data_IF_431214874424
#
_entry.id   IF_431214874424
#
_cell.length_a   1.000
_cell.length_b   1.000
_cell.length_c   1.000
_cell.angle_alpha   90.00
_cell.angle_beta   90.00
_cell.angle_gamma   90.00
#
_symmetry.space_group_name_H-M   'P 1'
#
loop_
_entity.id
_entity.type
_entity.pdbx_description
1 polymer ?
#
# COMPACT_ATOMS: atom_id res chain seq x y z
N UNK A 1 -10.57 -44.36 -21.25
CA UNK A 1 -11.63 -43.71 -21.41
C UNK A 1 -11.09 -41.84 -21.22
N UNK A 2 -10.80 -41.89 -20.04
CA UNK A 2 -10.40 -40.68 -19.52
C UNK A 2 -9.03 -39.53 -20.79
N UNK A 3 -8.78 -40.27 -21.89
CA UNK A 3 -7.61 -39.58 -22.88
C UNK A 3 -8.71 -39.19 -24.02
N UNK A 4 -9.76 -40.30 -24.26
CA UNK A 4 -10.35 -40.16 -25.05
C UNK A 4 -11.54 -38.82 -25.61
N UNK A 5 -12.15 -38.83 -24.04
CA UNK A 5 -12.65 -37.36 -23.65
C UNK A 5 -11.76 -35.97 -23.28
N UNK A 6 -10.92 -36.52 -22.88
CA UNK A 6 -9.98 -35.05 -22.96
C UNK A 6 -9.60 -34.83 -24.39
N UNK A 7 -9.12 -35.68 -25.23
CA UNK A 7 -8.27 -34.96 -26.94
C UNK A 7 -9.88 -34.82 -27.33
N UNK A 8 -10.72 -35.18 -26.86
CA UNK A 8 -11.80 -34.46 -27.11
C UNK A 8 -12.46 -33.47 -27.30
N UNK A 9 -12.21 -32.63 -25.42
CA UNK A 9 -12.53 -31.54 -25.44
C UNK A 9 -11.76 -30.47 -25.73
N UNK A 10 -10.74 -31.01 -26.40
CA UNK A 10 -9.24 -30.34 -26.85
C UNK A 10 -9.68 -30.03 -27.85
N UNK A 11 -10.00 -30.66 -29.15
CA UNK A 11 -10.04 -30.83 -30.43
C UNK A 11 -11.56 -29.72 -30.37
N UNK A 12 -13.00 -29.82 -29.67
CA UNK A 12 -13.48 -28.93 -29.89
C UNK A 12 -13.41 -27.87 -29.15
N UNK A 13 -12.78 -27.35 -28.31
CA UNK A 13 -12.06 -26.18 -28.04
C UNK A 13 -11.57 -25.25 -28.77
N UNK A 14 -10.44 -26.09 -29.53
CA UNK A 14 -9.60 -25.74 -30.24
C UNK A 14 -10.10 -25.34 -31.73
N UNK A 15 -11.56 -26.29 -32.14
CA UNK A 15 -12.51 -26.13 -33.91
C UNK A 15 -13.19 -24.97 -33.07
N UNK A 16 -13.76 -24.63 -32.00
CA UNK A 16 -15.00 -23.83 -31.15
C UNK A 16 -14.02 -22.25 -31.58
N UNK A 17 -12.79 -22.29 -30.56
CA UNK A 17 -11.90 -21.24 -30.91
C UNK A 17 -12.17 -20.38 -32.24
N UNK A 18 -11.37 -21.76 -33.13
CA UNK A 18 -10.52 -21.31 -34.43
C UNK A 18 -11.55 -20.61 -35.36
N UNK A 19 -13.30 -21.54 -35.32
CA UNK A 19 -14.09 -20.97 -36.03
C UNK A 19 -14.62 -19.48 -35.79
N UNK A 20 -14.56 -19.04 -34.65
CA UNK A 20 -15.07 -18.04 -33.94
C UNK A 20 -13.90 -16.57 -34.28
N UNK A 21 -12.77 -17.17 -34.90
CA UNK A 21 -11.54 -16.16 -35.04
C UNK A 21 -11.56 -16.10 -36.60
N UNK A 22 -11.84 -17.03 -37.56
CA UNK A 22 -11.58 -17.18 -38.81
C UNK A 22 -12.83 -16.47 -39.38
N UNK A 23 -14.16 -16.55 -38.46
CA UNK A 23 -15.42 -15.90 -39.24
C UNK A 23 -15.23 -14.34 -38.12
N UNK A 24 -13.91 -13.91 -37.63
CA UNK A 24 -14.22 -12.83 -36.66
C UNK A 24 -15.25 -12.82 -36.14
N UNK A 25 -15.61 -13.11 -35.17
CA UNK A 25 -17.12 -13.22 -34.09
C UNK A 25 -16.53 -12.40 -33.54
N UNK A 26 -17.48 -11.32 -32.74
CA UNK A 26 -16.88 -10.31 -31.70
C UNK A 26 -17.44 -11.31 -30.56
N UNK A 27 -17.11 -12.23 -29.63
CA UNK A 27 -17.31 -12.30 -28.55
C UNK A 27 -17.12 -12.02 -27.14
N UNK A 28 -17.86 -11.54 -26.15
CA UNK A 28 -17.48 -10.96 -25.19
C UNK A 28 -17.23 -13.06 -24.46
N UNK A 29 -16.11 -12.92 -23.56
CA UNK A 29 -16.10 -13.82 -22.44
C UNK A 29 -15.23 -15.67 -23.98
N UNK A 30 -15.28 -16.82 -23.07
CA UNK A 30 -15.45 -17.57 -23.62
C UNK A 30 -16.54 -18.66 -24.07
N UNK A 31 -16.53 -19.66 -25.18
CA UNK A 31 -17.76 -19.97 -25.63
C UNK A 31 -17.72 -21.13 -24.15
N UNK A 32 -18.78 -21.21 -24.02
CA UNK A 32 -19.58 -22.57 -22.70
C UNK A 32 -21.03 -23.24 -23.34
N UNK A 33 -20.61 -24.44 -22.99
CA UNK A 33 -21.40 -25.90 -23.36
C UNK A 33 -22.76 -25.49 -23.18
N UNK A 34 -24.09 -25.84 -23.93
CA UNK A 34 -25.31 -26.02 -23.51
C UNK A 34 -26.25 -26.64 -22.62
N UNK A 35 -25.90 -26.99 -21.88
CA UNK A 35 -26.25 -28.08 -20.89
C UNK A 35 -27.46 -27.93 -20.71
N UNK A 36 -28.20 -27.00 -21.52
CA UNK A 36 -29.65 -27.15 -21.56
C UNK A 36 -30.36 -28.05 -22.81
N UNK A 37 -29.45 -27.74 -24.03
CA UNK A 37 -29.75 -28.81 -25.05
C UNK A 37 -29.05 -29.46 -25.87
N UNK A 38 -27.45 -29.71 -25.21
CA UNK A 38 -26.96 -30.86 -25.06
C UNK A 38 -27.50 -31.81 -24.59
N UNK A 39 -27.67 -33.00 -25.99
CA UNK A 39 -27.94 -34.26 -26.27
C UNK A 39 -26.58 -35.38 -25.20
N UNK A 40 -27.32 -35.99 -24.51
CA UNK A 40 -26.46 -37.11 -23.39
C UNK A 40 -25.71 -38.14 -24.45
N UNK A 41 -24.46 -37.11 -24.35
CA UNK A 41 -23.38 -38.42 -25.60
C UNK A 41 -22.95 -39.75 -24.90
N UNK A 42 -23.17 -41.11 -25.18
CA UNK A 42 -22.23 -41.98 -25.11
C UNK A 42 -21.44 -42.47 -26.12
N UNK A 43 -20.15 -42.14 -25.84
CA UNK A 43 -18.66 -42.54 -26.38
C UNK A 43 -18.80 -44.01 -26.85
N UNK A 44 -19.57 -44.94 -26.28
CA UNK A 44 -19.71 -46.28 -26.79
C UNK A 44 -20.33 -46.55 -27.59
N UNK A 45 -21.34 -46.27 -27.79
CA UNK A 45 -22.72 -46.51 -28.66
C UNK A 45 -22.65 -45.50 -30.14
N UNK A 46 -22.74 -44.72 -29.42
CA UNK A 46 -22.91 -43.39 -30.45
C UNK A 46 -21.54 -43.31 -31.88
N UNK A 47 -22.05 -43.17 -33.02
CA UNK A 47 -20.75 -42.66 -34.30
C UNK A 47 -20.74 -41.76 -34.52
N UNK A 48 -21.95 -40.67 -34.43
CA UNK A 48 -21.69 -39.13 -34.86
C UNK A 48 -22.37 -38.56 -33.41
N UNK A 49 -21.43 -37.24 -33.09
CA UNK A 49 -21.43 -36.36 -31.98
C UNK A 49 -21.89 -34.92 -32.08
N UNK A 50 -22.83 -34.41 -31.92
CA UNK A 50 -23.08 -33.43 -32.12
C UNK A 50 -22.87 -32.07 -30.17
N UNK A 51 -22.17 -31.38 -30.47
CA UNK A 51 -21.99 -30.16 -29.27
C UNK A 51 -22.45 -28.55 -29.39
N UNK A 52 -23.25 -28.37 -28.87
CA UNK A 52 -23.54 -27.23 -28.62
C UNK A 52 -23.30 -26.52 -27.93
N UNK A 53 -22.57 -25.22 -28.07
CA UNK A 53 -22.05 -24.00 -27.33
C UNK A 53 -22.99 -22.65 -27.35
N UNK A 54 -22.78 -21.71 -26.71
CA UNK A 54 -23.33 -20.65 -26.37
C UNK A 54 -22.58 -19.86 -26.39
N UNK A 55 -22.26 -18.85 -27.12
CA UNK A 55 -21.45 -17.58 -27.27
C UNK A 55 -21.84 -16.33 -26.98
N UNK A 56 -22.20 -15.02 -26.04
CA UNK A 56 -22.26 -14.10 -25.96
C UNK A 56 -21.56 -13.28 -26.78
N UNK A 57 -22.27 -12.51 -27.72
CA UNK A 57 -21.73 -11.59 -28.79
C UNK A 57 -21.68 -10.02 -28.41
N UNK A 58 -20.16 -9.45 -28.38
CA UNK A 58 -20.33 -8.52 -28.17
C UNK A 58 -21.19 -7.32 -28.39
N UNK A 59 -21.60 -6.75 -28.23
CA UNK A 59 -22.35 -5.44 -28.50
C UNK A 59 -21.86 -4.25 -29.10
N UNK A 60 -22.29 -3.99 -30.53
CA UNK A 60 -22.03 -2.94 -31.40
C UNK A 60 -22.68 -1.58 -30.52
N UNK A 61 -21.69 -0.46 -29.66
CA UNK A 61 -21.98 0.60 -29.86
C UNK A 61 -20.55 1.61 -30.28
N UNK A 62 -21.66 2.54 -31.15
CA UNK A 62 -21.03 3.74 -31.53
C UNK A 62 -20.65 5.23 -30.22
N UNK A 63 -19.42 4.98 -29.95
CA UNK A 63 -19.19 6.27 -28.94
C UNK A 63 -19.17 7.82 -29.98
N UNK A 64 -19.69 8.17 -30.06
CA UNK A 64 -19.96 9.57 -30.73
C UNK A 64 -19.25 10.93 -29.31
N UNK A 65 -18.97 11.36 -29.93
CA UNK A 65 -17.70 12.47 -29.23
C UNK A 65 -18.38 13.75 -29.56
N UNK A 66 -19.20 14.50 -29.08
CA UNK A 66 -20.03 15.92 -29.84
C UNK A 66 -19.00 17.26 -28.97
N UNK A 67 -19.73 18.66 -29.42
CA UNK A 67 -19.54 19.72 -28.44
C UNK A 67 -20.33 19.66 -27.13
N UNK A 68 -21.10 19.24 -26.65
CA UNK A 68 -21.69 18.93 -25.60
C UNK A 68 -20.82 18.51 -24.30
N UNK A 69 -20.22 17.45 -25.03
CA UNK A 69 -19.03 16.03 -24.28
C UNK A 69 -18.07 17.33 -23.56
N UNK A 70 -18.06 17.97 -22.43
CA UNK A 70 -17.52 18.73 -21.57
C UNK A 70 -16.31 17.61 -20.40
N UNK A 71 -15.20 18.33 -20.84
CA UNK A 71 -14.02 17.23 -19.99
C UNK A 71 -12.72 18.47 -19.51
N UNK A 72 -12.99 18.14 -18.02
CA UNK A 72 -12.60 19.26 -16.87
C UNK A 72 -10.71 19.46 -17.83
N UNK A 73 -10.55 20.32 -18.34
CA UNK A 73 -8.77 20.76 -18.75
C UNK A 73 -8.08 21.74 -17.75
N UNK A 74 -7.71 21.29 -16.73
CA UNK A 74 -6.78 21.88 -15.81
C UNK A 74 -5.20 22.13 -16.16
N UNK A 75 -4.74 24.21 -16.75
CA UNK A 75 -3.53 24.17 -16.68
C UNK A 75 -3.10 24.74 -14.99
N UNK A 76 -2.01 23.74 -14.91
CA UNK A 76 -1.29 24.17 -13.33
C UNK A 76 -0.06 24.90 -13.82
N UNK A 77 -0.20 25.82 -13.45
CA UNK A 77 0.86 27.00 -13.54
C UNK A 77 1.91 26.19 -12.14
N UNK A 78 3.08 26.20 -12.78
CA UNK A 78 4.47 25.89 -11.91
C UNK A 78 5.01 26.94 -11.24
N UNK A 79 4.27 27.76 -10.08
CA UNK A 79 4.38 28.81 -9.04
C UNK A 79 6.37 28.28 -8.61
N UNK A 80 6.98 30.00 -7.99
CA UNK A 80 8.33 30.01 -7.26
C UNK A 80 8.17 29.01 -6.47
N UNK A 81 7.28 29.20 -5.81
CA UNK A 81 6.65 28.33 -4.32
C UNK A 81 6.92 26.46 -4.66
N UNK A 82 5.82 26.24 -5.50
CA UNK A 82 6.29 24.68 -5.85
C UNK A 82 7.82 24.50 -6.02
N UNK A 83 8.66 25.45 -7.26
CA UNK A 83 9.83 24.96 -6.94
C UNK A 83 10.60 24.79 -6.17
N UNK A 84 10.62 26.24 -5.37
CA UNK A 84 11.38 26.03 -3.84
C UNK A 84 11.43 25.03 -3.08
N UNK A 85 9.98 24.25 -2.76
CA UNK A 85 9.51 23.62 -2.16
C UNK A 85 10.13 22.15 -2.47
N UNK A 86 10.39 22.20 -3.64
CA UNK A 86 10.74 20.71 -3.80
C UNK A 86 12.27 20.73 -3.85
N UNK A 87 13.08 22.11 -4.26
CA UNK A 87 14.48 22.45 -4.20
C UNK A 87 14.53 21.80 -2.47
N UNK A 88 14.04 22.33 -1.47
CA UNK A 88 14.26 22.72 0.15
C UNK A 88 13.88 20.76 0.51
N UNK A 89 13.03 20.36 -0.52
CA UNK A 89 12.48 18.69 -0.30
C UNK A 89 14.28 17.66 -0.56
N UNK A 90 14.73 18.07 -1.48
CA UNK A 90 15.71 17.24 -2.07
C UNK A 90 17.24 18.20 -1.42
N UNK A 91 16.94 19.04 -0.92
CA UNK A 91 18.09 19.48 -0.42
C UNK A 91 18.10 18.65 1.15
N UNK A 92 16.88 18.77 2.23
CA UNK A 92 16.85 17.93 3.44
C UNK A 92 17.34 16.81 3.12
N UNK A 93 16.88 16.14 1.49
CA UNK A 93 17.08 14.51 2.16
C UNK A 93 18.64 14.31 1.13
N UNK A 94 19.36 15.11 0.49
CA UNK A 94 21.04 14.97 0.84
C UNK A 94 21.69 15.84 1.81
N UNK A 95 20.90 16.48 2.62
CA UNK A 95 21.95 16.93 4.43
C UNK A 95 22.39 15.95 5.03
N UNK A 96 23.77 15.87 5.45
CA UNK A 96 24.59 15.67 6.03
C UNK A 96 24.27 15.68 7.67
N UNK A 97 23.92 14.64 8.99
CA UNK A 97 24.23 15.29 10.18
C UNK A 97 25.40 15.54 10.37
N UNK A 98 25.07 17.21 11.09
CA UNK A 98 25.99 17.69 11.93
C UNK A 98 25.97 17.34 13.43
N UNK A 99 26.82 17.07 13.93
CA UNK A 99 26.58 17.34 15.77
C UNK A 99 26.68 18.79 16.46
N UNK A 100 25.48 18.93 16.72
CA UNK A 100 25.57 20.73 17.55
C UNK A 100 24.86 20.07 18.70
N UNK A 101 25.60 21.05 19.73
CA UNK A 101 25.57 20.98 21.17
C UNK A 101 24.50 21.47 21.70
N UNK A 102 23.53 22.07 20.91
CA UNK A 102 22.16 22.76 21.48
C UNK A 102 21.31 22.27 20.69
N UNK A 103 19.52 21.67 21.02
CA UNK A 103 18.42 21.06 20.09
C UNK A 103 17.92 22.39 19.84
N UNK A 104 17.52 21.78 18.41
CA UNK A 104 16.52 22.77 17.93
C UNK A 104 15.80 22.00 17.57
N UNK A 105 14.21 22.96 17.30
CA UNK A 105 12.95 21.72 16.91
C UNK A 105 13.31 20.39 15.70
N UNK A 106 14.43 20.59 14.95
CA UNK A 106 14.34 19.76 13.80
C UNK A 106 15.47 18.80 13.84
N UNK A 107 15.69 18.76 15.28
CA UNK A 107 17.41 18.33 15.37
C UNK A 107 16.70 16.46 16.53
N UNK A 108 17.35 15.57 15.55
CA UNK A 108 17.20 14.11 16.27
C UNK A 108 18.29 14.00 17.70
N UNK A 109 17.81 13.72 19.01
CA UNK A 109 18.44 13.53 20.38
C UNK A 109 18.60 12.01 19.87
N UNK A 110 19.83 11.84 20.37
CA UNK A 110 20.14 10.34 20.96
C UNK A 110 21.13 10.25 22.26
N UNK A 111 20.42 9.27 23.10
CA UNK A 111 20.83 9.50 24.08
C UNK A 111 20.24 8.12 24.98
N UNK A 112 20.67 7.69 26.57
CA UNK A 112 20.19 7.09 27.09
C UNK A 112 18.91 7.35 27.73
N UNK A 113 17.82 6.15 27.74
CA UNK A 113 16.78 6.72 28.25
C UNK A 113 16.64 5.01 29.74
N UNK A 114 16.16 6.18 30.71
CA UNK A 114 16.14 5.30 31.82
C UNK A 114 15.07 5.41 32.59
N UNK A 115 13.83 4.67 32.90
CA UNK A 115 12.84 4.43 33.99
C UNK A 115 13.39 4.96 34.95
N UNK A 116 12.25 5.93 35.70
CA UNK A 116 12.57 6.33 37.15
C UNK A 116 11.26 6.01 38.09
N UNK A 117 11.82 5.67 39.41
CA UNK A 117 10.92 5.30 40.51
C UNK A 117 10.46 6.61 40.81
N UNK A 118 9.40 6.20 41.95
CA UNK A 118 8.86 7.15 42.28
C UNK A 118 9.74 8.51 43.23
N UNK A 119 10.94 8.15 42.92
CA UNK A 119 12.19 9.06 43.99
C UNK A 119 12.69 9.55 43.20
N UNK A 120 12.21 9.45 41.70
CA UNK A 120 13.28 10.11 40.54
C UNK A 120 14.03 9.32 40.37
N UNK A 121 15.09 8.45 40.80
CA UNK A 121 15.97 7.70 40.80
C UNK A 121 15.99 6.49 39.65
N UNK A 122 16.49 5.94 38.74
CA UNK A 122 16.90 5.20 37.99
C UNK A 122 16.32 3.99 38.23
N UNK A 123 15.07 3.40 38.08
CA UNK A 123 14.32 1.91 38.88
C UNK A 123 15.48 1.01 38.29
N UNK A 124 15.52 0.16 39.47
CA UNK A 124 16.54 -1.02 39.23
C UNK A 124 15.26 -2.47 38.89
N UNK A 125 16.07 -2.81 37.55
CA UNK A 125 15.63 -3.50 36.60
C UNK A 125 14.27 -2.95 35.96
N UNK A 126 14.28 -1.89 35.63
CA UNK A 126 12.94 -0.95 35.18
C UNK A 126 13.81 -0.53 33.27
N UNK A 127 12.95 -0.18 32.60
CA UNK A 127 13.41 0.09 31.02
C UNK A 127 14.70 0.89 31.36
N UNK A 128 15.91 -0.04 30.15
CA UNK A 128 16.91 1.10 30.05
C UNK A 128 16.73 0.98 28.70
N UNK A 129 17.15 1.74 27.53
CA UNK A 129 17.08 2.45 26.10
C UNK A 129 18.11 2.80 25.73
N UNK A 130 19.54 1.84 25.70
CA UNK A 130 21.17 2.64 25.59
C UNK A 130 20.80 3.05 23.76
N UNK A 131 20.74 4.09 22.91
CA UNK A 131 21.47 4.69 21.79
C UNK A 131 19.69 5.20 21.47
N UNK A 132 18.54 5.53 22.19
CA UNK A 132 17.43 5.52 21.99
C UNK A 132 17.63 7.23 20.90
N UNK A 133 17.04 7.09 20.09
CA UNK A 133 16.40 7.96 19.09
C UNK A 133 15.51 8.69 19.16
N UNK A 134 15.13 10.24 19.24
CA UNK A 134 13.65 10.52 18.73
C UNK A 134 13.68 11.81 18.62
N UNK A 135 12.80 12.45 18.14
CA UNK A 135 12.47 13.93 17.52
C UNK A 135 11.54 14.30 18.20
N UNK A 136 11.89 14.91 19.59
CA UNK A 136 10.40 15.89 20.19
C UNK A 136 9.44 16.97 19.51
N UNK A 137 9.76 17.30 18.09
CA UNK A 137 9.24 17.89 17.53
C UNK A 137 7.71 16.94 16.87
N UNK A 138 8.26 15.43 16.98
CA UNK A 138 6.95 14.53 16.30
C UNK A 138 5.77 14.28 17.90
N UNK A 139 6.19 14.68 19.20
CA UNK A 139 5.37 14.74 19.76
C UNK A 139 3.96 15.27 19.50
N UNK A 140 3.08 14.93 20.65
CA UNK A 140 1.76 15.81 20.05
C UNK A 140 1.50 16.40 21.80
N UNK A 141 1.81 16.00 22.61
CA UNK A 141 1.54 17.20 23.73
C UNK A 141 3.07 17.97 23.73
N UNK A 142 2.31 19.35 23.89
CA UNK A 142 3.64 20.75 24.03
C UNK A 142 4.40 20.86 25.37
N UNK A 143 3.77 20.31 25.92
CA UNK A 143 4.11 20.54 27.35
C UNK A 143 5.68 19.70 27.63
N UNK A 144 5.22 17.97 26.88
CA UNK A 144 6.19 17.31 26.92
C UNK A 144 7.81 18.02 25.69
N UNK A 145 6.82 18.63 24.96
CA UNK A 145 7.90 18.98 23.78
C UNK A 145 8.93 20.09 24.33
N UNK A 146 8.28 21.12 25.44
CA UNK A 146 8.97 22.25 25.68
C UNK A 146 9.89 22.16 26.90
N UNK A 147 9.65 20.50 27.36
CA UNK A 147 11.03 20.21 28.06
C UNK A 147 12.36 20.09 27.51
N UNK A 148 12.23 19.91 26.19
CA UNK A 148 13.26 19.74 24.99
C UNK A 148 14.49 21.07 24.56
N UNK A 149 13.41 21.99 24.51
CA UNK A 149 13.45 23.56 24.29
C UNK A 149 14.41 24.10 24.87
N UNK A 150 16.01 23.60 24.07
CA UNK A 150 17.20 24.62 24.54
C UNK A 150 17.91 23.83 25.62
N UNK A 151 17.61 22.08 24.93
CA UNK A 151 18.42 21.26 25.76
C UNK A 151 19.86 21.03 25.01
N UNK A 152 20.69 20.68 26.08
CA UNK A 152 22.71 20.23 25.77
C UNK A 152 22.61 19.14 25.84
N UNK A 153 23.77 18.86 25.00
CA UNK A 153 24.61 17.70 25.12
C UNK A 153 24.67 17.17 26.70
N UNK A 154 24.36 16.27 27.34
CA UNK A 154 24.68 15.69 28.76
C UNK A 154 23.56 16.08 29.54
N UNK A 155 22.83 17.00 29.13
CA UNK A 155 21.26 17.16 30.15
C UNK A 155 20.50 15.90 30.49
N UNK A 156 20.42 16.01 31.65
CA UNK A 156 19.29 14.88 32.21
C UNK A 156 17.89 15.60 32.13
N UNK A 157 16.75 14.76 31.42
CA UNK A 157 15.56 15.78 31.55
C UNK A 157 14.73 14.61 31.90
N UNK A 158 13.86 14.59 32.28
CA UNK A 158 12.46 13.72 32.46
C UNK A 158 11.36 14.29 31.84
N UNK A 159 11.02 13.21 31.24
CA UNK A 159 9.48 13.64 30.29
C UNK A 159 8.57 12.62 30.40
N UNK A 160 7.27 12.56 29.98
CA UNK A 160 6.42 11.51 29.98
C UNK A 160 6.14 10.94 28.49
N UNK A 161 6.82 9.51 28.23
CA UNK A 161 6.46 9.46 27.08
C UNK A 161 5.10 9.31 26.76
N UNK A 162 4.56 8.24 27.50
CA UNK A 162 2.92 8.26 27.60
C UNK A 162 2.16 9.35 26.94
N UNK A 163 2.40 10.60 27.81
CA UNK A 163 1.46 11.75 27.58
C UNK A 163 2.12 12.46 26.33
N UNK A 164 3.42 12.42 26.34
CA UNK A 164 4.36 13.22 24.78
C UNK A 164 3.46 12.10 23.47
N UNK A 165 3.56 11.27 23.56
CA UNK A 165 3.25 10.42 22.43
C UNK A 165 1.12 10.15 22.18
N UNK A 166 0.85 10.96 23.30
CA UNK A 166 -1.17 10.49 23.36
C UNK A 166 -1.31 9.10 23.64
N UNK A 167 -0.56 8.10 24.89
CA UNK A 167 -1.07 6.60 24.39
C UNK A 167 -0.06 6.59 23.21
N UNK A 168 -0.01 6.41 22.50
CA UNK A 168 0.50 5.76 21.05
C UNK A 168 1.33 4.67 21.39
N UNK A 169 0.45 3.65 21.32
CA UNK A 169 0.83 2.04 21.58
C UNK A 169 2.26 1.68 20.34
N UNK A 170 1.99 2.06 19.02
CA UNK A 170 3.21 1.69 18.47
C UNK A 170 4.01 2.69 18.24
N UNK A 171 4.12 4.21 18.67
CA UNK A 171 5.39 4.85 19.11
C UNK A 171 6.39 4.66 20.40
N UNK A 172 5.56 4.15 21.07
CA UNK A 172 6.01 3.71 23.13
C UNK A 172 6.73 2.38 22.69
N UNK A 173 6.04 1.77 21.92
CA UNK A 173 6.93 0.38 22.18
C UNK A 173 7.99 0.47 21.02
N UNK A 174 8.18 1.46 20.25
CA UNK A 174 9.21 1.40 19.48
C UNK A 174 10.35 2.42 20.18
N UNK A 175 10.09 3.62 21.05
CA UNK A 175 10.77 4.36 21.88
C UNK A 175 11.81 3.47 22.97
N UNK A 176 10.82 2.94 23.51
CA UNK A 176 11.30 1.77 24.80
C UNK A 176 11.05 0.70 24.36
N UNK A 177 11.27 0.06 23.82
CA UNK A 177 11.83 -1.17 22.80
C UNK A 177 11.01 -2.82 23.51
N UNK A 178 9.96 -2.12 24.02
CA UNK A 178 8.63 -2.63 24.34
C UNK A 178 8.18 -3.68 23.64
N UNK A 179 7.14 -4.36 23.83
CA UNK A 179 6.18 -5.76 23.53
C UNK A 179 4.75 -4.49 23.45
N UNK A 180 3.97 -4.57 22.60
CA UNK A 180 2.92 -3.84 21.98
C UNK A 180 1.77 -4.23 23.31
#
# INVERSE_FOLDING_TARGET
>A
KSALAEEVNKLLSETVYKYIQDNKVNILGEPLPNEDKQQEIDFDTMEEFEFLFDIALAPEFKAEVSAKDKVDYYTIEVTDEMVDNQVKAYTQRNGKYDKVDVYEDNDMLKGLLAELDEEGNTKEGGIQVEGAVMMPSYMKNDEQKAIFAGAKVNDVLVFNPNTAWDGNAAELSSLLKIDK
#
